data_IF_655170551492
#
_entry.id   IF_655170551492
#
_cell.length_a   1.000
_cell.length_b   1.000
_cell.length_c   1.000
_cell.angle_alpha   90.00
_cell.angle_beta   90.00
_cell.angle_gamma   90.00
#
_symmetry.space_group_name_H-M   'P 1'
#
loop_
_entity.id
_entity.type
_entity.pdbx_description
1 polymer ?
#
# COMPACT_ATOMS: atom_id res chain seq x y z
N UNK A 1 -21.98 -47.37 30.05
CA UNK A 1 -21.49 -45.66 30.62
C UNK A 1 -20.79 -45.09 29.03
N UNK A 2 -21.03 -44.95 28.13
CA UNK A 2 -19.81 -44.51 27.04
C UNK A 2 -20.24 -42.77 26.74
N UNK A 3 -21.87 -42.48 26.87
CA UNK A 3 -22.04 -41.39 26.44
C UNK A 3 -21.94 -40.15 27.36
N UNK A 4 -21.46 -40.29 28.45
CA UNK A 4 -20.90 -38.83 29.18
C UNK A 4 -19.59 -38.52 28.87
N UNK A 5 -18.32 -39.04 28.59
CA UNK A 5 -17.30 -38.74 28.24
C UNK A 5 -17.25 -38.28 26.47
N UNK A 6 -17.70 -38.25 25.75
CA UNK A 6 -17.72 -38.74 24.28
C UNK A 6 -18.59 -37.13 23.86
N UNK A 7 -19.73 -36.60 24.51
CA UNK A 7 -20.17 -35.48 24.58
C UNK A 7 -20.00 -34.45 25.21
N UNK A 8 -18.52 -34.66 26.44
CA UNK A 8 -17.79 -33.44 27.01
C UNK A 8 -16.99 -33.35 26.00
N UNK A 9 -16.15 -34.13 25.51
CA UNK A 9 -14.72 -33.94 24.08
C UNK A 9 -16.03 -33.45 23.26
N UNK A 10 -16.92 -33.49 21.88
CA UNK A 10 -17.05 -33.30 21.71
C UNK A 10 -17.77 -31.37 21.76
N UNK A 11 -18.32 -31.11 23.03
CA UNK A 11 -18.79 -29.71 23.64
C UNK A 11 -17.32 -29.07 23.56
N UNK A 12 -15.81 -29.28 24.18
CA UNK A 12 -14.62 -28.98 24.16
C UNK A 12 -14.17 -28.52 22.83
N UNK A 13 -14.52 -29.45 21.97
CA UNK A 13 -14.19 -29.33 20.85
C UNK A 13 -14.95 -27.97 19.89
N UNK A 14 -15.93 -27.77 19.78
CA UNK A 14 -17.14 -27.11 19.45
C UNK A 14 -16.60 -25.36 19.88
N UNK A 15 -16.62 -25.23 21.28
CA UNK A 15 -16.17 -24.01 21.86
C UNK A 15 -14.67 -23.77 21.43
N UNK A 16 -13.58 -25.00 21.21
CA UNK A 16 -12.24 -24.58 20.74
C UNK A 16 -12.25 -24.03 19.10
N UNK A 17 -13.37 -24.69 18.56
CA UNK A 17 -13.81 -24.17 17.25
C UNK A 17 -14.10 -22.87 16.64
N UNK A 18 -15.02 -22.64 17.66
CA UNK A 18 -15.72 -21.09 17.81
C UNK A 18 -14.63 -19.90 17.60
N UNK A 19 -13.59 -20.26 19.17
CA UNK A 19 -12.97 -19.42 19.50
C UNK A 19 -11.46 -19.59 18.45
N UNK A 20 -11.27 -20.48 17.54
CA UNK A 20 -10.09 -20.31 16.96
C UNK A 20 -10.39 -19.26 15.43
N UNK A 21 -12.16 -19.71 15.00
CA UNK A 21 -12.70 -19.30 14.42
C UNK A 21 -13.26 -17.41 14.64
N UNK A 22 -13.00 -17.29 15.76
CA UNK A 22 -13.28 -15.69 16.21
C UNK A 22 -11.84 -14.95 15.85
N UNK A 23 -10.43 -15.87 16.52
CA UNK A 23 -9.35 -15.11 16.54
C UNK A 23 -9.02 -15.21 14.98
N UNK A 24 -9.32 -16.09 14.14
CA UNK A 24 -8.96 -16.28 12.85
C UNK A 24 -9.41 -14.50 11.57
N UNK A 25 -11.29 -14.78 11.89
CA UNK A 25 -11.19 -13.56 11.44
C UNK A 25 -10.88 -12.16 12.23
N UNK A 26 -10.56 -12.46 13.04
CA UNK A 26 -9.88 -10.90 13.87
C UNK A 26 -8.60 -10.22 13.35
N UNK A 27 -7.68 -11.23 12.93
CA UNK A 27 -6.14 -11.58 12.43
C UNK A 27 -6.34 -10.92 11.44
N UNK A 28 -7.33 -11.80 9.82
CA UNK A 28 -7.78 -11.02 8.68
C UNK A 28 -8.16 -9.87 8.33
N UNK A 29 -9.16 -9.16 9.12
CA UNK A 29 -9.44 -7.98 8.93
C UNK A 29 -8.20 -6.44 9.41
N UNK A 30 -7.83 -6.71 10.65
CA UNK A 30 -6.21 -6.06 10.52
C UNK A 30 -5.62 -5.84 9.94
N UNK A 31 -4.98 -7.02 8.77
CA UNK A 31 -4.29 -6.93 7.84
C UNK A 31 -4.45 -6.20 6.28
N UNK A 32 -5.58 -5.99 6.46
CA UNK A 32 -6.27 -5.56 5.19
C UNK A 32 -6.29 -4.45 5.03
N UNK A 33 -6.73 -3.60 6.71
CA UNK A 33 -6.77 -2.31 6.81
C UNK A 33 -5.43 -1.71 6.46
N UNK A 34 -4.33 -1.98 6.94
CA UNK A 34 -3.39 -1.84 6.93
C UNK A 34 -2.34 -1.75 5.70
N UNK A 35 -2.87 -2.51 4.46
CA UNK A 35 -2.37 -2.26 3.11
C UNK A 35 -2.60 -1.15 2.40
N UNK A 36 -3.88 -0.62 2.51
CA UNK A 36 -4.32 0.58 1.94
C UNK A 36 -3.82 1.36 2.18
N UNK A 37 -2.75 1.77 2.97
CA UNK A 37 -2.73 3.26 3.77
C UNK A 37 -1.10 3.56 3.08
N UNK A 38 -0.48 2.58 2.66
CA UNK A 38 0.86 2.21 2.06
C UNK A 38 0.97 3.39 1.35
N UNK A 39 0.25 2.01 0.16
CA UNK A 39 0.29 2.61 -0.96
C UNK A 39 -0.24 3.84 -1.51
N UNK A 40 -1.33 4.54 -0.67
CA UNK A 40 -1.92 5.94 -0.92
C UNK A 40 -1.18 7.04 -0.60
N UNK A 41 -0.46 6.71 0.90
CA UNK A 41 0.59 7.59 0.79
C UNK A 41 2.01 7.75 -0.06
N UNK A 42 2.32 6.73 -0.27
CA UNK A 42 3.09 6.98 -1.42
C UNK A 42 2.74 7.22 -2.55
N UNK A 43 1.89 7.28 -2.94
CA UNK A 43 1.44 7.91 -4.58
C UNK A 43 0.82 9.52 -4.11
N UNK A 44 0.67 9.85 -3.27
CA UNK A 44 0.29 11.07 -3.04
C UNK A 44 1.81 11.98 -2.79
N UNK A 45 2.51 11.25 -1.77
CA UNK A 45 4.19 11.60 -2.10
C UNK A 45 4.72 11.85 -3.66
N UNK A 46 4.42 10.57 -4.29
CA UNK A 46 4.81 10.43 -5.79
C UNK A 46 4.56 11.72 -6.48
N UNK A 47 3.17 11.40 -6.82
CA UNK A 47 2.19 12.52 -7.49
C UNK A 47 3.20 13.90 -7.57
N UNK A 48 2.81 14.58 -5.98
CA UNK A 48 3.88 15.55 -5.82
C UNK A 48 5.06 16.12 -5.88
N UNK A 49 5.84 15.19 -5.93
CA UNK A 49 7.25 15.26 -6.27
C UNK A 49 6.81 14.93 -8.08
N UNK A 50 6.36 14.30 -8.97
CA UNK A 50 6.33 14.27 -10.02
C UNK A 50 5.81 15.81 -11.21
N UNK A 51 4.97 16.20 -10.31
CA UNK A 51 4.34 17.40 -10.28
C UNK A 51 5.60 18.46 -10.58
N UNK A 52 6.50 18.43 -9.63
CA UNK A 52 7.30 19.42 -9.24
C UNK A 52 8.20 19.13 -10.55
N UNK A 53 8.81 18.06 -10.54
CA UNK A 53 9.93 17.76 -11.54
C UNK A 53 9.40 17.96 -13.05
N UNK A 54 7.89 17.99 -13.29
CA UNK A 54 7.36 18.03 -14.75
C UNK A 54 7.33 19.30 -14.60
N UNK A 55 7.06 20.18 -13.37
CA UNK A 55 7.45 21.75 -13.93
C UNK A 55 8.53 22.21 -14.06
N UNK A 56 9.79 21.93 -13.46
CA UNK A 56 10.87 21.96 -13.77
C UNK A 56 11.39 21.88 -15.37
N UNK A 57 10.89 20.31 -15.60
CA UNK A 57 11.86 19.56 -16.68
C UNK A 57 10.95 21.00 -17.75
N UNK A 58 9.56 21.44 -17.83
CA UNK A 58 9.32 22.21 -18.81
C UNK A 58 9.51 23.65 -19.33
N UNK A 59 10.11 23.95 -17.78
CA UNK A 59 10.27 25.43 -17.95
C UNK A 59 11.63 25.03 -18.56
N UNK A 60 12.70 24.51 -18.28
CA UNK A 60 14.03 24.04 -18.56
C UNK A 60 14.38 23.81 -20.01
N UNK A 61 13.34 22.93 -20.18
CA UNK A 61 13.68 22.29 -21.79
C UNK A 61 12.04 21.85 -22.49
N UNK A 62 11.04 22.83 -22.30
CA UNK A 62 9.91 22.82 -22.94
C UNK A 62 9.02 20.91 -23.29
N UNK A 63 9.12 21.03 -24.61
CA UNK A 63 8.51 19.93 -24.78
C UNK A 63 9.88 18.87 -24.71
N UNK A 64 11.10 18.50 -24.99
CA UNK A 64 11.67 17.64 -25.79
C UNK A 64 12.20 16.76 -24.60
N UNK A 65 12.45 17.24 -23.14
CA UNK A 65 13.16 15.94 -22.54
C UNK A 65 11.70 15.44 -21.65
N UNK A 66 11.88 13.67 -21.22
CA UNK A 66 11.22 12.91 -20.75
C UNK A 66 12.00 12.03 -19.66
N UNK A 67 10.99 11.86 -18.60
CA UNK A 67 11.55 11.47 -17.28
C UNK A 67 12.47 10.07 -17.80
N UNK A 68 13.76 10.17 -17.37
CA UNK A 68 14.71 9.47 -17.22
C UNK A 68 14.62 8.40 -16.23
N UNK A 69 14.16 8.83 -15.30
CA UNK A 69 14.12 8.09 -13.41
C UNK A 69 13.50 8.55 -12.85
N UNK A 70 12.40 7.82 -12.23
CA UNK A 70 11.62 8.00 -10.75
C UNK A 70 12.77 8.22 -9.53
N UNK A 71 12.98 9.16 -8.89
CA UNK A 71 13.70 8.69 -7.42
C UNK A 71 12.92 7.79 -6.53
N UNK A 72 13.96 7.56 -5.87
CA UNK A 72 13.90 6.27 -4.88
C UNK A 72 13.24 7.60 -3.65
N UNK A 73 11.65 6.67 -3.30
CA UNK A 73 11.47 7.79 -2.10
C UNK A 73 12.15 7.44 -0.83
N UNK A 74 12.19 8.39 -0.18
CA UNK A 74 13.07 8.04 1.46
C UNK A 74 11.85 7.17 2.33
N UNK A 75 12.28 5.93 2.65
CA UNK A 75 12.18 4.99 3.41
C UNK A 75 11.83 4.80 4.98
N UNK A 76 11.24 5.01 6.00
CA UNK A 76 11.36 4.81 7.48
C UNK A 76 12.02 3.86 7.60
N UNK A 77 13.17 3.29 8.73
CA UNK A 77 13.18 1.56 8.80
C UNK A 77 12.37 1.03 9.82
N UNK A 78 11.58 2.42 10.24
CA UNK A 78 10.10 1.56 11.13
C UNK A 78 9.25 0.70 10.68
N UNK A 79 9.36 1.08 9.12
CA UNK A 79 8.45 0.48 8.69
C UNK A 79 8.37 -1.09 8.11
N UNK A 80 7.18 -1.51 8.54
CA UNK A 80 6.76 -2.72 7.80
C UNK A 80 7.36 -3.04 6.30
N UNK A 81 8.24 -4.41 6.19
CA UNK A 81 8.59 -4.64 4.92
C UNK A 81 7.11 -4.20 4.26
N UNK A 82 6.52 -4.94 4.38
CA UNK A 82 4.96 -4.90 3.45
C UNK A 82 4.51 -3.52 3.61
N UNK A 83 4.47 -3.29 4.38
CA UNK A 83 4.23 -1.22 3.95
C UNK A 83 5.40 -0.25 3.07
N UNK A 84 6.58 -0.50 3.50
CA UNK A 84 7.85 0.06 2.61
C UNK A 84 7.14 -0.45 0.98
N UNK A 85 7.00 -1.68 0.91
CA UNK A 85 6.55 -2.59 -0.59
C UNK A 85 5.44 -2.04 -1.50
N UNK A 86 4.58 -1.34 -0.62
CA UNK A 86 3.08 -0.88 -0.95
C UNK A 86 3.64 0.72 -1.25
N UNK A 87 4.10 1.38 -0.28
CA UNK A 87 5.09 2.81 -0.36
C UNK A 87 5.20 2.96 -1.51
N UNK A 88 6.62 2.27 -2.23
CA UNK A 88 7.15 1.99 -3.33
C UNK A 88 6.10 1.97 -4.56
N UNK A 89 5.69 0.86 -4.53
CA UNK A 89 4.91 0.99 -5.67
C UNK A 89 3.82 2.32 -5.76
N UNK A 90 3.25 2.57 -4.89
CA UNK A 90 2.44 3.98 -5.05
C UNK A 90 2.96 5.07 -5.34
N UNK A 91 4.34 4.83 -4.72
CA UNK A 91 5.35 6.29 -5.26
C UNK A 91 5.66 6.32 -6.65
N UNK A 92 5.72 4.86 -6.90
CA UNK A 92 6.27 4.59 -8.54
C UNK A 92 5.35 5.68 -9.44
N UNK A 93 3.93 4.82 -9.38
CA UNK A 93 2.64 5.41 -9.99
C UNK A 93 2.52 6.60 -9.67
N UNK A 94 2.20 6.96 -8.36
CA UNK A 94 2.03 8.17 -8.50
C UNK A 94 3.12 9.61 -8.73
N UNK A 95 4.23 9.38 -9.20
CA UNK A 95 5.15 10.10 -9.43
C UNK A 95 4.81 10.10 -11.23
N UNK A 96 4.75 9.09 -11.65
CA UNK A 96 4.64 9.29 -13.57
C UNK A 96 3.31 9.72 -13.70
N UNK A 97 1.82 9.31 -12.57
CA UNK A 97 0.86 10.39 -12.87
C UNK A 97 0.89 11.51 -13.00
N UNK A 98 1.54 11.97 -11.95
CA UNK A 98 2.29 13.99 -11.40
C UNK A 98 2.80 14.63 -12.61
N UNK A 99 4.09 13.36 -12.60
CA UNK A 99 5.17 14.05 -13.77
C UNK A 99 4.11 14.31 -15.50
N UNK A 100 3.20 13.20 -15.95
CA UNK A 100 2.65 13.51 -17.19
C UNK A 100 1.57 14.47 -16.95
N UNK A 101 0.94 14.28 -15.80
CA UNK A 101 -0.23 14.93 -15.80
C UNK A 101 0.50 16.76 -15.83
N UNK A 102 1.52 17.52 -15.38
CA UNK A 102 2.22 18.57 -15.45
C UNK A 102 2.75 18.94 -16.79
N UNK A 103 3.41 17.63 -17.71
CA UNK A 103 3.88 17.78 -18.84
C UNK A 103 2.33 17.74 -19.93
N UNK A 104 1.43 17.32 -19.77
CA UNK A 104 0.21 17.81 -20.75
C UNK A 104 -0.03 19.13 -20.69
N UNK A 105 0.41 19.81 -19.38
CA UNK A 105 -0.09 21.25 -19.23
C UNK A 105 0.34 22.25 -19.90
N UNK A 106 2.11 21.40 -20.15
CA UNK A 106 3.11 22.71 -20.74
C UNK A 106 3.22 22.23 -21.82
N UNK A 107 1.97 21.44 -22.49
CA UNK A 107 1.97 21.31 -24.29
C UNK A 107 0.75 22.68 -24.39
N UNK A 108 0.16 22.89 -23.97
CA UNK A 108 -0.80 24.01 -23.83
C UNK A 108 -0.20 25.49 -24.05
#
# INVERSE_FOLDING_TARGET
MENKESGRIKKVLAVLLVVCFILSVTAASASAANSSNGYNDGYKKGYEGGKKQGQKDCNKYGIKEVLSKIPSPLNDKRWTKFYRDNYNRGFQKGYLDGYNKYRYLCLK
#
